data_IF_036711488946
#
_entry.id   IF_036711488946
#
_cell.length_a   1.000
_cell.length_b   1.000
_cell.length_c   1.000
_cell.angle_alpha   90.00
_cell.angle_beta   90.00
_cell.angle_gamma   90.00
#
_symmetry.space_group_name_H-M   'P 1'
#
loop_
_entity.id
_entity.type
_entity.pdbx_description
1 polymer ?
#
# COMPACT_ATOMS: atom_id res chain seq x y z
N UNK A 1 -5.62 9.40 0.19
CA UNK A 1 -4.42 8.84 0.53
C UNK A 1 -3.32 9.86 0.56
N UNK A 2 -2.49 10.28 1.06
CA UNK A 2 -1.48 10.97 0.59
C UNK A 2 -0.43 10.52 -0.09
N UNK A 3 0.61 11.37 -0.61
CA UNK A 3 2.12 10.30 -1.11
C UNK A 3 2.79 11.85 -0.95
N UNK A 4 3.62 12.51 -0.05
CA UNK A 4 4.83 13.37 -0.33
C UNK A 4 6.07 12.53 -0.13
N UNK A 5 6.77 13.33 -1.37
CA UNK A 5 8.25 12.79 -1.53
C UNK A 5 9.05 14.54 -1.64
N UNK A 6 10.06 14.11 -1.02
CA UNK A 6 11.50 15.57 -1.11
C UNK A 6 11.94 14.84 -2.03
N UNK A 7 12.25 15.68 -3.60
CA UNK A 7 12.66 15.29 -4.49
C UNK A 7 14.01 15.99 -4.20
N UNK A 8 15.26 15.40 -4.37
CA UNK A 8 16.78 16.32 -4.57
C UNK A 8 17.15 16.51 -6.30
N UNK A 9 18.05 17.26 -6.17
CA UNK A 9 19.06 17.43 -7.73
C UNK A 9 20.19 16.94 -6.59
N UNK A 10 19.94 15.62 -8.21
CA UNK A 10 21.72 14.66 -8.21
C UNK A 10 22.89 15.58 -8.30
N UNK A 11 23.00 16.10 -9.42
CA UNK A 11 24.10 16.83 -9.63
C UNK A 11 24.39 17.76 -9.03
N UNK A 12 23.53 18.63 -8.28
CA UNK A 12 23.85 19.86 -7.13
C UNK A 12 24.36 18.58 -5.81
N UNK A 13 23.35 17.74 -5.59
CA UNK A 13 24.05 17.09 -4.59
C UNK A 13 25.20 16.44 -4.40
N UNK A 14 25.76 16.20 -5.97
CA UNK A 14 27.27 15.60 -6.26
C UNK A 14 28.34 16.87 -5.68
N UNK A 15 27.93 18.07 -6.31
CA UNK A 15 29.15 18.92 -5.82
C UNK A 15 28.94 19.94 -4.39
N UNK A 16 27.87 18.93 -3.85
CA UNK A 16 28.20 19.42 -2.09
C UNK A 16 27.10 20.10 -1.91
N UNK A 17 26.27 20.32 -3.05
CA UNK A 17 25.11 21.34 -2.49
C UNK A 17 24.12 20.76 -2.46
N UNK A 18 23.16 20.75 -1.55
CA UNK A 18 22.13 20.04 -1.00
C UNK A 18 20.87 20.94 -1.36
N UNK A 19 20.46 20.24 -2.21
CA UNK A 19 19.18 21.04 -3.21
C UNK A 19 17.88 19.97 -3.35
N UNK A 20 16.55 20.22 -2.87
CA UNK A 20 15.57 19.63 -2.71
C UNK A 20 14.12 19.99 -2.69
N UNK A 21 13.00 19.54 -3.19
CA UNK A 21 12.04 19.94 -1.91
C UNK A 21 10.55 18.85 -1.82
N UNK A 22 9.90 19.46 -1.08
CA UNK A 22 8.75 18.33 -0.61
C UNK A 22 7.83 18.99 -1.23
N UNK A 23 7.00 17.46 -2.01
CA UNK A 23 5.90 17.70 -2.91
C UNK A 23 5.20 16.83 -2.38
N UNK A 24 3.78 17.30 -2.39
CA UNK A 24 2.53 16.23 -1.86
C UNK A 24 1.88 15.90 -3.44
N UNK A 25 2.16 14.82 -3.74
CA UNK A 25 1.35 14.10 -5.34
C UNK A 25 -0.65 13.99 -4.96
N UNK A 26 -1.10 13.68 -5.89
CA UNK A 26 -0.70 14.04 -7.21
C UNK A 26 -0.24 16.03 -7.74
N UNK A 27 0.61 16.15 -8.77
CA UNK A 27 0.77 17.43 -9.21
C UNK A 27 0.23 17.41 -10.73
N UNK A 28 -0.26 18.70 -11.34
CA UNK A 28 -1.01 18.60 -12.33
C UNK A 28 0.16 18.06 -13.49
N UNK A 29 1.51 19.11 -13.65
CA UNK A 29 2.37 18.53 -14.21
C UNK A 29 4.03 18.31 -13.58
N UNK A 30 4.40 17.30 -13.24
CA UNK A 30 5.82 17.09 -12.85
C UNK A 30 7.23 17.63 -13.46
N UNK A 31 6.81 18.00 -14.73
CA UNK A 31 8.08 18.62 -15.05
C UNK A 31 7.80 20.22 -14.54
N UNK A 32 6.64 21.08 -15.01
CA UNK A 32 6.51 22.51 -14.37
C UNK A 32 6.97 22.41 -12.44
N UNK A 33 6.38 21.29 -11.86
CA UNK A 33 5.39 22.04 -10.81
C UNK A 33 7.21 20.95 -9.71
N UNK A 34 7.57 20.16 -9.94
CA UNK A 34 8.82 19.68 -9.31
C UNK A 34 10.30 20.24 -10.14
N UNK A 35 10.74 19.72 -11.42
CA UNK A 35 11.60 19.45 -12.03
C UNK A 35 12.44 21.24 -12.64
N UNK A 36 11.55 22.12 -12.80
CA UNK A 36 11.59 23.37 -13.21
C UNK A 36 11.92 24.07 -11.92
N UNK A 37 11.52 24.22 -10.79
CA UNK A 37 11.82 24.64 -9.13
C UNK A 37 12.90 23.81 -8.49
N UNK A 38 13.66 22.66 -9.21
CA UNK A 38 15.31 21.76 -9.00
C UNK A 38 15.97 22.85 -9.66
N UNK A 39 16.05 23.43 -10.58
CA UNK A 39 17.28 23.71 -11.84
C UNK A 39 17.25 22.63 -12.58
N UNK A 40 16.60 21.76 -13.06
CA UNK A 40 16.52 20.23 -13.25
C UNK A 40 15.21 20.70 -14.78
N UNK A 41 14.17 21.44 -14.82
CA UNK A 41 13.44 21.88 -15.83
C UNK A 41 13.89 22.25 -17.52
N UNK A 42 13.34 22.70 -18.37
CA UNK A 42 13.20 23.30 -19.55
C UNK A 42 14.27 24.31 -19.93
N UNK A 43 14.65 25.67 -18.83
CA UNK A 43 15.29 26.78 -18.73
C UNK A 43 17.00 25.71 -18.37
N UNK A 44 16.94 24.64 -17.87
CA UNK A 44 18.50 24.35 -17.68
C UNK A 44 19.42 24.13 -18.47
N UNK A 45 20.18 24.20 -18.61
CA UNK A 45 21.42 24.23 -19.97
C UNK A 45 21.06 22.96 -20.73
N UNK A 46 20.74 21.93 -20.60
CA UNK A 46 20.80 20.88 -21.35
C UNK A 46 19.35 20.58 -21.19
N UNK A 47 17.83 20.58 -20.89
CA UNK A 47 16.89 20.40 -20.84
C UNK A 47 16.17 19.75 -19.65
N UNK A 48 15.32 18.96 -19.84
CA UNK A 48 14.39 18.14 -18.80
C UNK A 48 15.78 16.58 -18.81
N UNK A 49 16.08 16.78 -17.31
CA UNK A 49 17.43 15.13 -17.08
C UNK A 49 16.68 15.16 -15.75
N UNK A 50 17.17 13.47 -15.67
CA UNK A 50 16.92 12.49 -15.05
C UNK A 50 18.06 12.45 -13.76
N UNK A 51 18.41 13.87 -13.81
CA UNK A 51 19.43 13.92 -12.20
C UNK A 51 18.32 14.19 -11.34
N UNK A 52 17.83 13.44 -10.96
CA UNK A 52 17.05 13.56 -9.56
C UNK A 52 16.80 12.32 -8.60
N UNK A 53 16.51 12.13 -7.73
CA UNK A 53 16.29 11.09 -6.83
C UNK A 53 15.31 11.71 -5.60
N UNK A 54 14.45 10.80 -4.79
CA UNK A 54 14.05 10.70 -4.21
C UNK A 54 14.84 10.44 -2.51
N UNK A 55 15.00 11.20 -1.61
CA UNK A 55 15.88 11.56 -0.66
C UNK A 55 15.17 11.07 0.83
N UNK A 56 13.54 11.77 0.96
CA UNK A 56 12.77 11.31 1.59
C UNK A 56 11.47 11.12 1.20
N UNK A 57 10.77 10.98 2.09
CA UNK A 57 9.49 10.54 1.86
C UNK A 57 8.37 10.48 3.33
N UNK A 58 7.02 10.32 2.78
CA UNK A 58 5.96 10.13 3.92
C UNK A 58 5.21 9.71 3.03
N UNK A 59 4.63 8.36 2.97
CA UNK A 59 3.54 7.41 2.41
C UNK A 59 3.42 6.16 3.29
N UNK A 60 2.00 5.40 2.87
CA UNK A 60 2.21 4.30 3.90
C UNK A 60 2.78 2.83 3.49
N UNK A 61 3.52 2.97 2.40
CA UNK A 61 4.23 2.15 1.46
C UNK A 61 5.35 2.75 1.32
N UNK A 62 6.10 1.63 0.64
CA UNK A 62 7.81 1.80 0.89
C UNK A 62 8.09 3.01 -0.51
N UNK A 63 8.73 4.04 -0.52
CA UNK A 63 9.40 4.11 -1.64
C UNK A 63 10.61 4.51 -1.67
N UNK A 64 11.31 3.49 -3.25
CA UNK A 64 12.69 3.71 -3.29
C UNK A 64 13.52 4.94 -3.75
N UNK A 65 14.69 5.25 -3.84
CA UNK A 65 15.47 6.33 -3.99
C UNK A 65 15.18 6.79 -5.56
N UNK A 66 15.45 5.63 -6.04
CA UNK A 66 14.98 5.44 -7.92
C UNK A 66 13.71 5.62 -8.19
N UNK A 67 13.09 5.14 -7.30
CA UNK A 67 11.69 5.39 -8.06
C UNK A 67 11.29 6.67 -9.01
N UNK A 68 10.62 6.09 -9.89
CA UNK A 68 10.17 7.44 -10.76
C UNK A 68 8.72 8.54 -10.73
N UNK A 69 8.98 9.35 -10.33
CA UNK A 69 8.44 10.87 -9.76
C UNK A 69 6.83 10.60 -10.92
N UNK A 70 7.46 10.18 -11.80
CA UNK A 70 6.27 10.24 -12.69
C UNK A 70 5.11 9.02 -12.20
N UNK A 71 5.61 8.12 -12.24
CA UNK A 71 4.75 6.85 -11.94
C UNK A 71 3.94 6.82 -10.40
N UNK A 72 5.02 7.98 -9.45
CA UNK A 72 4.39 7.85 -8.42
C UNK A 72 3.53 8.84 -8.47
N UNK A 73 3.37 10.07 -9.22
CA UNK A 73 2.75 11.09 -9.66
C UNK A 73 0.87 10.22 -10.07
N UNK A 74 1.36 9.04 -11.11
CA UNK A 74 -0.04 8.69 -12.06
C UNK A 74 -0.38 7.84 -10.71
N UNK A 75 0.44 6.97 -9.78
CA UNK A 75 -0.17 6.41 -8.77
C UNK A 75 -0.78 7.06 -7.73
N UNK A 76 -0.55 8.32 -7.18
CA UNK A 76 -0.97 9.01 -6.91
C UNK A 76 -2.75 9.61 -7.48
N UNK A 77 -2.93 10.52 -8.58
CA UNK A 77 -3.78 10.34 -9.39
C UNK A 77 -5.10 9.04 -8.98
N UNK A 78 -4.25 7.52 -9.28
CA UNK A 78 -5.16 6.28 -8.99
C UNK A 78 -5.73 6.29 -7.58
N UNK A 79 -4.54 6.85 -6.91
CA UNK A 79 -5.04 6.47 -5.46
C UNK A 79 -6.23 7.74 -4.69
N UNK A 80 -6.55 8.73 -5.63
CA UNK A 80 -7.30 9.86 -4.90
C UNK A 80 -8.33 9.15 -4.05
N UNK A 81 -9.17 8.47 -5.27
CA UNK A 81 -10.43 8.11 -4.58
C UNK A 81 -10.29 7.34 -3.03
N UNK A 82 -9.15 6.70 -2.59
CA UNK A 82 -9.19 6.04 -1.45
C UNK A 82 -7.91 6.57 -0.31
N UNK A 83 -9.19 6.40 0.64
CA UNK A 83 -8.35 7.92 2.30
C UNK A 83 -7.45 6.04 3.00
N UNK A 84 -7.36 5.10 2.91
CA UNK A 84 -6.83 4.13 3.50
C UNK A 84 -6.01 2.91 2.82
N UNK A 85 -5.11 2.01 3.21
CA UNK A 85 -4.58 1.07 2.84
C UNK A 85 -5.88 -0.08 2.58
N UNK A 86 -6.69 -0.41 3.62
CA UNK A 86 -7.67 -1.08 3.93
C UNK A 86 -8.70 -0.86 2.55
N UNK A 87 -9.01 0.32 1.86
CA UNK A 87 -9.81 0.39 1.21
C UNK A 87 -9.25 0.12 -0.30
N UNK A 88 -8.10 0.35 -0.76
CA UNK A 88 -7.32 -0.10 -1.64
C UNK A 88 -7.25 -1.22 -1.79
N UNK A 89 -7.17 -2.51 -0.69
CA UNK A 89 -7.07 -3.67 -0.40
C UNK A 89 -8.61 -4.51 -1.10
N UNK A 90 -9.82 -3.28 -0.04
CA UNK A 90 -10.95 -3.86 -0.59
C UNK A 90 -11.21 -3.55 -2.08
N UNK A 91 -10.59 -2.47 -2.88
CA UNK A 91 -11.14 -2.49 -4.20
C UNK A 91 -10.14 -3.77 -5.37
N UNK A 92 -9.31 -4.24 -4.61
CA UNK A 92 -8.62 -5.62 -5.68
C UNK A 92 -9.38 -6.86 -5.88
N UNK A 93 -9.10 -7.03 -7.32
CA UNK A 93 -9.72 -8.42 -7.79
C UNK A 93 -9.09 -9.44 -7.01
N UNK A 94 -9.94 -11.03 -6.63
CA UNK A 94 -10.10 -11.74 -6.17
C UNK A 94 -8.53 -12.85 -6.42
N UNK A 95 -7.86 -12.56 -7.50
CA UNK A 95 -6.74 -12.28 -8.12
C UNK A 95 -5.67 -11.77 -7.12
N UNK A 96 -5.55 -10.96 -7.32
CA UNK A 96 -4.81 -9.82 -6.75
C UNK A 96 -4.58 -10.14 -5.14
N UNK A 97 -6.07 -10.41 -4.47
CA UNK A 97 -6.12 -10.70 -3.12
C UNK A 97 -5.37 -12.10 -2.74
N UNK A 98 -5.67 -13.02 -3.16
CA UNK A 98 -4.61 -14.24 -3.39
C UNK A 98 -3.16 -13.96 -3.53
N UNK A 99 -2.97 -13.08 -4.32
CA UNK A 99 -1.14 -13.20 -4.15
C UNK A 99 -0.51 -12.35 -3.20
N UNK A 100 -1.61 -11.67 -2.24
CA UNK A 100 -1.45 -11.24 -0.40
C UNK A 100 -1.16 -12.05 0.99
N UNK A 101 -1.32 -13.20 0.42
CA UNK A 101 -1.77 -13.91 1.84
C UNK A 101 -2.39 -13.83 2.92
N UNK A 102 -3.21 -12.54 2.75
CA UNK A 102 -4.03 -11.95 3.70
C UNK A 102 -5.68 -12.55 3.25
N UNK A 103 -6.24 -12.12 4.50
CA UNK A 103 -7.19 -12.87 4.74
C UNK A 103 -8.47 -11.96 3.85
N UNK A 104 -9.45 -12.46 2.68
CA UNK A 104 -9.99 -11.99 1.83
C UNK A 104 -11.97 -12.20 2.70
N UNK A 105 -12.05 -12.78 3.51
CA UNK A 105 -13.27 -13.08 4.26
C UNK A 105 -13.16 -13.49 5.46
N UNK A 106 -13.95 -12.35 6.50
CA UNK A 106 -13.83 -12.36 7.71
C UNK A 106 -15.54 -12.20 8.03
N UNK A 107 -15.67 -12.55 9.05
CA UNK A 107 -17.24 -12.33 9.93
C UNK A 107 -16.54 -11.88 11.03
N UNK A 108 -18.20 -11.05 12.06
CA UNK A 108 -17.79 -10.53 13.13
C UNK A 108 -18.40 -12.01 14.38
N UNK A 109 -18.72 -13.05 13.70
CA UNK A 109 -18.86 -14.02 14.22
C UNK A 109 -18.65 -15.28 13.72
N UNK A 110 -17.63 -16.26 14.54
CA UNK A 110 -17.45 -17.53 14.11
C UNK A 110 -18.91 -18.55 13.85
N UNK A 111 -20.15 -18.10 14.57
CA UNK A 111 -21.20 -19.04 13.92
C UNK A 111 -21.28 -18.51 12.13
N UNK A 112 -21.36 -16.89 12.32
CA UNK A 112 -21.37 -16.52 10.91
C UNK A 112 -20.32 -17.14 9.60
N UNK A 113 -19.50 -17.11 9.80
CA UNK A 113 -18.50 -17.76 9.59
C UNK A 113 -18.73 -19.63 8.82
N UNK A 114 -18.94 -20.04 10.31
CA UNK A 114 -19.16 -21.40 9.88
C UNK A 114 -20.32 -21.84 9.08
N UNK A 115 -21.57 -21.15 9.46
CA UNK A 115 -22.51 -21.49 8.65
C UNK A 115 -22.09 -21.01 7.06
N UNK A 116 -21.75 -19.74 6.64
CA UNK A 116 -21.74 -19.36 5.51
C UNK A 116 -20.72 -19.74 4.55
N UNK A 117 -19.85 -20.22 4.97
CA UNK A 117 -18.55 -21.39 4.78
C UNK A 117 -19.38 -23.15 4.64
N UNK A 118 -20.28 -24.01 5.40
CA UNK A 118 -20.95 -24.65 5.63
C UNK A 118 -19.88 -25.72 6.20
N UNK A 119 -19.26 -25.43 7.25
CA UNK A 119 -18.46 -26.42 7.75
C UNK A 119 -19.25 -27.24 8.61
N UNK A 120 -18.71 -28.36 8.60
CA UNK A 120 -19.75 -29.70 9.55
C UNK A 120 -18.98 -28.80 11.22
N UNK A 121 -19.77 -29.64 11.91
CA UNK A 121 -19.12 -29.72 13.02
C UNK A 121 -18.19 -30.10 13.69
N UNK A 122 -18.07 -31.51 13.18
CA UNK A 122 -16.37 -31.98 13.08
C UNK A 122 -15.51 -31.19 13.01
N UNK A 123 -15.40 -30.93 11.19
CA UNK A 123 -14.21 -30.08 10.79
C UNK A 123 -14.46 -28.84 11.59
N UNK A 124 -15.30 -27.80 12.08
CA UNK A 124 -15.27 -26.64 12.58
C UNK A 124 -14.54 -26.91 14.06
N UNK A 125 -14.66 -28.13 14.56
CA UNK A 125 -13.86 -28.59 15.76
C UNK A 125 -12.50 -28.66 15.43
N UNK A 126 -12.23 -29.29 14.45
CA UNK A 126 -10.32 -29.59 14.16
C UNK A 126 -9.92 -28.03 13.40
N UNK A 127 -10.75 -27.20 13.01
CA UNK A 127 -10.72 -25.71 12.34
C UNK A 127 -10.34 -24.96 13.88
N UNK A 128 -10.87 -25.09 14.48
CA UNK A 128 -10.83 -24.33 15.97
C UNK A 128 -9.58 -24.71 16.99
N UNK A 129 -9.32 -26.49 17.14
CA UNK A 129 -8.16 -26.98 17.56
C UNK A 129 -6.71 -27.08 17.08
N UNK A 130 -6.58 -27.17 15.31
CA UNK A 130 -5.68 -26.62 14.95
C UNK A 130 -5.30 -25.12 14.84
N UNK A 131 -6.54 -24.69 15.12
CA UNK A 131 -6.77 -22.68 14.92
C UNK A 131 -6.00 -22.17 16.12
N UNK A 132 -6.21 -20.76 15.64
CA UNK A 132 -5.33 -19.70 16.79
C UNK A 132 -6.86 -18.34 16.89
N UNK A 133 -7.91 -19.04 18.03
CA UNK A 133 -8.23 -18.06 17.98
C UNK A 133 -7.66 -17.60 19.21
N UNK A 134 -7.61 -16.05 19.54
CA UNK A 134 -6.80 -15.07 20.15
C UNK A 134 -8.12 -14.93 21.45
N UNK A 135 -9.10 -14.60 21.12
CA UNK A 135 -9.95 -14.10 22.37
C UNK A 135 -12.09 -14.14 21.34
N UNK A 136 -12.43 -14.74 22.53
CA UNK A 136 -13.89 -14.62 21.33
C UNK A 136 -14.44 -13.72 21.12
N UNK A 137 -14.05 -12.42 21.97
CA UNK A 137 -14.29 -11.26 21.85
C UNK A 137 -13.79 -10.77 20.49
N UNK A 138 -12.80 -10.81 19.79
CA UNK A 138 -12.24 -10.18 18.61
C UNK A 138 -13.08 -9.76 17.78
N UNK A 139 -12.80 -8.90 16.81
CA UNK A 139 -13.83 -8.62 15.87
C UNK A 139 -14.06 -9.05 14.92
N UNK A 140 -13.11 -9.92 13.94
CA UNK A 140 -13.10 -10.76 13.15
C UNK A 140 -12.84 -12.17 13.43
N UNK A 141 -13.46 -13.26 12.63
CA UNK A 141 -12.99 -14.15 12.56
C UNK A 141 -13.40 -14.98 11.33
N UNK A 142 -11.98 -15.43 10.69
CA UNK A 142 -11.71 -16.14 9.10
C UNK A 142 -10.87 -17.52 9.41
N UNK A 143 -11.06 -17.90 8.28
CA UNK A 143 -10.05 -18.97 8.07
C UNK A 143 -8.87 -18.72 7.37
N UNK A 144 -7.66 -19.28 7.66
CA UNK A 144 -6.21 -19.39 6.97
C UNK A 144 -6.21 -20.11 6.05
N UNK A 145 -5.20 -19.83 4.90
CA UNK A 145 -4.93 -20.71 3.86
C UNK A 145 -4.70 -22.40 4.03
N UNK A 146 -4.51 -22.47 5.58
CA UNK A 146 -4.73 -24.38 5.51
C UNK A 146 -5.95 -24.55 6.30
N UNK A 147 -6.90 -23.68 6.61
CA UNK A 147 -8.59 -24.48 6.12
C UNK A 147 -8.20 -24.02 8.25
N UNK A 148 -7.67 -23.19 8.90
CA UNK A 148 -7.93 -23.67 10.25
C UNK A 148 -8.48 -21.91 10.66
N UNK A 149 -9.05 -21.91 11.71
CA UNK A 149 -9.95 -20.65 12.22
C UNK A 149 -8.92 -20.10 12.85
N UNK A 150 -9.11 -18.62 12.69
CA UNK A 150 -8.34 -17.45 13.35
C UNK A 150 -8.96 -16.55 13.67
N UNK A 151 -8.50 -16.18 14.80
CA UNK A 151 -9.48 -14.42 15.02
C UNK A 151 -8.33 -12.92 15.56
N UNK A 152 -8.63 -12.19 14.81
CA UNK A 152 -8.18 -10.95 15.22
C UNK A 152 -8.82 -9.80 15.68
N UNK A 153 -8.42 -8.45 16.54
CA UNK A 153 -9.20 -7.24 16.63
C UNK A 153 -9.26 -6.51 14.98
N UNK A 154 -10.26 -5.76 15.54
CA UNK A 154 -9.68 -4.15 14.24
C UNK A 154 -8.54 -3.74 14.39
N UNK A 155 -7.95 -3.56 15.62
CA UNK A 155 -6.63 -2.94 15.61
C UNK A 155 -5.31 -3.73 14.66
N UNK A 156 -5.33 -5.29 14.89
CA UNK A 156 -4.63 -6.13 14.35
C UNK A 156 -4.46 -6.34 13.16
N UNK A 157 -6.14 -6.38 12.39
CA UNK A 157 -6.39 -5.91 10.97
C UNK A 157 -5.48 -4.88 10.38
N UNK A 158 -5.57 -3.56 10.98
CA UNK A 158 -5.48 -2.16 10.10
C UNK A 158 -3.82 -2.65 10.17
N UNK A 159 -3.45 -3.01 11.36
CA UNK A 159 -1.92 -3.30 11.74
C UNK A 159 -1.71 -4.02 10.23
N UNK A 160 -1.85 -5.53 10.05
CA UNK A 160 -1.68 -6.81 9.37
C UNK A 160 -1.77 -5.99 7.89
N UNK A 161 -2.76 -5.19 7.37
CA UNK A 161 -2.75 -4.59 6.60
C UNK A 161 -1.56 -3.05 5.99
N UNK A 162 -1.53 -2.26 7.11
CA UNK A 162 -0.31 -1.52 6.89
C UNK A 162 0.84 -1.95 7.15
N UNK A 163 1.50 -3.16 7.60
CA UNK A 163 2.36 -4.07 7.43
C UNK A 163 2.40 -4.58 5.61
N UNK A 164 1.61 -4.70 4.66
CA UNK A 164 1.40 -5.20 3.95
C UNK A 164 1.32 -4.30 2.90
N UNK A 165 1.24 -2.81 3.00
CA UNK A 165 0.71 -1.85 2.11
C UNK A 165 1.40 -1.46 1.09
N UNK A 166 2.82 -1.78 1.02
CA UNK A 166 3.82 -2.13 0.18
C UNK A 166 2.79 -3.09 -1.07
N UNK A 167 2.91 -4.44 -0.55
CA UNK A 167 2.65 -5.36 -1.55
C UNK A 167 1.14 -4.98 -1.92
N UNK A 168 0.11 -4.80 -1.07
CA UNK A 168 -1.09 -4.34 -1.54
C UNK A 168 -0.88 -3.30 -2.83
N UNK A 169 -0.32 -2.22 -2.22
CA UNK A 169 0.14 -1.08 -3.42
C UNK A 169 0.54 -1.90 -4.80
N UNK A 170 1.34 -2.73 -4.52
CA UNK A 170 2.15 -3.13 -5.98
C UNK A 170 0.71 -4.20 -6.72
N UNK A 171 0.49 -4.56 -6.20
CA UNK A 171 -0.37 -5.11 -6.80
C UNK A 171 -1.62 -4.49 -7.29
N UNK A 172 -2.50 -3.39 -6.46
CA UNK A 172 -3.13 -2.63 -7.31
C UNK A 172 -2.38 -1.76 -8.70
N UNK A 173 -1.32 -1.04 -8.20
CA UNK A 173 -0.73 -0.62 -9.65
C UNK A 173 -0.29 -1.52 -10.75
N UNK A 174 -0.47 -2.96 -10.64
CA UNK A 174 -0.63 -3.90 -11.96
C UNK A 174 -1.79 -4.13 -12.32
N UNK A 175 -2.91 -3.76 -11.70
CA UNK A 175 -4.19 -3.78 -11.90
C UNK A 175 -4.79 -2.18 -13.08
N UNK A 176 -3.95 -1.47 -12.34
CA UNK A 176 -4.66 -0.02 -12.49
C UNK A 176 -3.77 0.88 -13.60
N UNK A 177 -2.22 0.62 -13.86
CA UNK A 177 -1.58 1.34 -14.24
C UNK A 177 -0.65 0.67 -15.38
#
# INVERSE_FOLDING_TARGET
MKINVFVSNLAKYNDGELTGQWTTLPVDDVNKDILDELDLGGDSKQGYHDEWFISDYEAPFKISEYDSIYTLNNLAKALENYDTIEEVFNSLDSQSKQNLYLPDYMTESLEDLIQELGIDPVEAARATYFGKIQSWDDDYFFINEVGNFESMSEHQYQEMLNNHASEIIDQFKEENL
#
